data_IF_210947219391
#
_entry.id   IF_210947219391
#
_cell.length_a   1.000
_cell.length_b   1.000
_cell.length_c   1.000
_cell.angle_alpha   90.00
_cell.angle_beta   90.00
_cell.angle_gamma   90.00
#
_symmetry.space_group_name_H-M   'P 1'
#
loop_
_entity.id
_entity.type
_entity.pdbx_description
1 polymer ?
#
# COMPACT_ATOMS: atom_id res chain seq x y z
N UNK A 1 -13.22 -2.72 -20.81
CA UNK A 1 -13.57 -2.59 -19.60
C UNK A 1 -11.88 -2.18 -18.74
N UNK A 2 -11.83 -1.59 -17.77
CA UNK A 2 -10.98 -1.02 -16.84
C UNK A 2 -10.42 -2.04 -15.97
N UNK A 3 -8.99 -2.11 -16.30
CA UNK A 3 -8.12 -3.07 -14.98
C UNK A 3 -7.97 -2.22 -13.79
N UNK A 4 -8.36 -3.61 -12.62
CA UNK A 4 -8.41 -2.80 -11.48
C UNK A 4 -6.47 -2.22 -11.54
N UNK A 5 -6.08 -1.56 -10.99
CA UNK A 5 -5.00 -0.57 -10.45
C UNK A 5 -4.37 -0.98 -9.11
N UNK A 6 -3.90 -1.76 -8.95
CA UNK A 6 -2.94 -2.15 -7.64
C UNK A 6 -1.53 -1.27 -7.53
N UNK A 7 -1.45 -0.97 -6.06
CA UNK A 7 0.36 -0.43 -6.36
C UNK A 7 0.88 -0.32 -4.68
N UNK A 8 1.90 -1.28 -5.04
CA UNK A 8 2.26 -1.85 -3.69
C UNK A 8 3.81 -1.19 -3.46
N UNK A 9 4.18 -0.79 -2.56
CA UNK A 9 5.99 -0.94 -1.95
C UNK A 9 6.85 -1.94 -1.97
N UNK A 10 7.54 -1.71 -2.52
CA UNK A 10 8.37 -2.89 -3.16
C UNK A 10 9.46 -3.35 -1.63
N UNK A 11 8.75 -4.42 -1.00
CA UNK A 11 9.06 -5.15 0.36
C UNK A 11 10.27 -6.02 0.41
N UNK A 12 9.89 -7.01 0.40
CA UNK A 12 10.90 -8.27 -0.04
C UNK A 12 10.63 -8.77 -1.58
N UNK A 13 11.98 -9.18 -2.01
CA UNK A 13 11.79 -10.02 -3.89
C UNK A 13 10.87 -11.17 -3.48
N UNK A 14 10.93 -12.07 -2.67
CA UNK A 14 10.05 -13.04 -2.71
C UNK A 14 8.35 -12.23 -2.60
N UNK A 15 8.11 -11.65 -1.01
CA UNK A 15 6.89 -11.26 -1.70
C UNK A 15 5.98 -10.76 -2.75
N UNK A 16 6.98 -9.65 -2.92
CA UNK A 16 6.23 -8.67 -4.46
C UNK A 16 5.81 -9.38 -5.08
N UNK A 17 7.30 -10.52 -5.79
CA UNK A 17 7.06 -11.44 -6.99
C UNK A 17 6.12 -11.90 -6.93
N UNK A 18 4.90 -12.59 -5.53
CA UNK A 18 4.18 -13.67 -5.24
C UNK A 18 3.18 -13.11 -5.35
N UNK A 19 3.24 -11.78 -4.88
CA UNK A 19 1.83 -10.94 -5.41
C UNK A 19 0.98 -10.30 -6.46
N UNK A 20 2.90 -9.81 -7.36
CA UNK A 20 2.48 -9.22 -8.56
C UNK A 20 2.02 -10.62 -8.97
N UNK A 21 2.54 -11.56 -9.72
CA UNK A 21 2.07 -13.17 -10.33
C UNK A 21 0.63 -13.19 -10.09
N UNK A 22 0.27 -13.41 -8.58
CA UNK A 22 -1.17 -13.94 -8.25
C UNK A 22 -2.29 -12.94 -8.93
N UNK A 23 -1.52 -11.76 -8.94
CA UNK A 23 -2.78 -10.35 -9.18
C UNK A 23 -2.34 -10.21 -10.77
N UNK A 24 -1.54 -10.47 -11.03
CA UNK A 24 -1.48 -10.25 -12.79
C UNK A 24 -2.81 -11.66 -13.32
N UNK A 25 -2.26 -12.45 -13.28
CA UNK A 25 -3.15 -13.53 -13.85
C UNK A 25 -5.01 -13.26 -13.56
N UNK A 26 -4.98 -12.51 -12.59
CA UNK A 26 -6.29 -11.89 -12.56
C UNK A 26 -6.58 -11.07 -13.03
N UNK A 27 -6.23 -10.87 -14.09
CA UNK A 27 -6.12 -9.13 -15.39
C UNK A 27 -5.40 -7.95 -13.82
N UNK A 28 -5.24 -7.97 -12.99
CA UNK A 28 -4.96 -6.67 -12.14
C UNK A 28 -3.74 -6.59 -12.89
N UNK A 29 -3.95 -4.62 -12.57
CA UNK A 29 -2.61 -4.25 -13.13
C UNK A 29 -1.81 -3.72 -12.03
N UNK A 30 -0.32 -4.31 -11.89
CA UNK A 30 0.43 -3.96 -10.86
C UNK A 30 1.17 -2.88 -10.95
N UNK A 31 1.52 -2.08 -9.97
CA UNK A 31 2.67 -1.14 -9.95
C UNK A 31 3.39 -1.64 -8.60
N UNK A 32 4.58 -1.28 -9.06
CA UNK A 32 6.04 -1.64 -7.78
C UNK A 32 6.75 -0.25 -7.99
N UNK A 33 6.58 -0.16 -6.58
CA UNK A 33 7.10 1.56 -6.25
C UNK A 33 8.37 1.07 -5.09
N UNK A 34 9.49 1.77 -5.14
CA UNK A 34 10.54 1.65 -4.34
C UNK A 34 10.01 2.07 -2.98
N UNK A 35 10.52 1.40 -1.71
CA UNK A 35 9.98 1.66 -0.34
C UNK A 35 10.57 3.15 0.18
N UNK A 36 9.67 4.06 -0.46
CA UNK A 36 9.77 5.07 -0.43
C UNK A 36 8.75 5.95 0.06
N UNK A 37 8.40 6.65 1.31
CA UNK A 37 6.87 6.91 1.05
C UNK A 37 6.46 8.26 0.40
N UNK A 38 7.80 9.10 -0.29
CA UNK A 38 7.58 10.13 -1.35
C UNK A 38 7.54 9.75 -3.01
N UNK A 39 8.01 8.65 -2.47
CA UNK A 39 8.39 8.04 -4.55
C UNK A 39 6.98 7.78 -4.38
N UNK A 40 6.32 6.96 -3.80
CA UNK A 40 5.00 5.71 -3.63
C UNK A 40 3.70 7.28 -4.05
N UNK A 41 4.04 8.12 -3.12
CA UNK A 41 2.84 9.42 -2.81
C UNK A 41 2.68 10.09 -4.03
N UNK A 42 3.87 9.88 -4.86
CA UNK A 42 4.19 10.79 -6.17
C UNK A 42 3.23 9.69 -7.41
N UNK A 43 3.48 8.48 -7.36
CA UNK A 43 3.24 7.75 -8.33
C UNK A 43 1.53 7.33 -8.06
N UNK A 44 1.37 7.35 -6.56
CA UNK A 44 0.01 7.35 -6.65
C UNK A 44 -0.95 8.56 -7.04
N UNK A 45 -0.24 9.84 -6.85
CA UNK A 45 -1.62 10.81 -7.80
C UNK A 45 -1.22 10.54 -9.25
N UNK A 46 -0.11 9.94 -9.66
CA UNK A 46 -0.54 9.54 -11.13
C UNK A 46 -1.31 8.50 -11.63
N UNK A 47 -0.81 7.05 -11.27
CA UNK A 47 -1.53 6.26 -11.39
C UNK A 47 -2.94 6.31 -11.10
N UNK A 48 -3.34 6.86 -10.24
CA UNK A 48 -4.95 6.54 -9.04
C UNK A 48 -5.18 5.18 -9.00
N UNK A 49 -4.45 4.35 -8.03
CA UNK A 49 -5.19 3.25 -8.07
C UNK A 49 -6.41 2.72 -7.27
N UNK A 50 -6.83 1.87 -7.22
CA UNK A 50 -8.13 1.69 -6.23
C UNK A 50 -7.87 0.48 -5.10
N UNK A 51 -6.51 0.24 -5.10
CA UNK A 51 -6.12 -0.21 -4.09
C UNK A 51 -4.45 -0.24 -4.00
N UNK A 52 -4.02 -0.42 -2.85
CA UNK A 52 -3.01 0.07 -2.41
C UNK A 52 -2.08 -0.76 -1.40
N UNK A 53 -0.81 -1.66 -1.25
CA UNK A 53 -0.13 -2.57 -0.13
C UNK A 53 0.66 -1.61 0.07
N UNK A 54 0.70 -1.21 1.43
CA UNK A 54 1.87 -0.04 1.65
C UNK A 54 2.91 -0.61 2.68
N UNK A 55 4.68 -1.22 3.37
CA UNK A 55 4.99 -1.02 3.97
C UNK A 55 4.39 -0.27 5.37
N UNK A 56 4.37 -0.51 6.77
CA UNK A 56 3.56 -0.12 7.73
C UNK A 56 4.89 1.03 8.23
N UNK A 57 6.19 0.92 7.82
CA UNK A 57 7.57 2.04 8.42
C UNK A 57 7.98 1.92 6.57
N UNK A 58 8.47 3.28 6.19
CA UNK A 58 9.21 3.17 5.09
C UNK A 58 10.18 4.73 5.28
N UNK A 59 11.38 4.42 4.57
CA UNK A 59 12.07 5.90 4.45
C UNK A 59 11.44 7.04 3.83
N UNK A 60 10.95 8.59 4.21
CA UNK A 60 10.69 9.84 3.85
C UNK A 60 9.53 9.59 4.40
N UNK A 61 8.41 9.09 4.09
CA UNK A 61 7.26 8.98 4.78
C UNK A 61 6.98 7.34 5.23
N UNK A 62 5.87 7.01 6.59
CA UNK A 62 5.33 5.65 6.66
C UNK A 62 4.09 5.64 5.90
N UNK A 63 3.27 4.49 6.05
CA UNK A 63 2.05 4.30 5.77
C UNK A 63 1.24 5.19 5.85
N UNK A 64 1.07 5.83 7.16
CA UNK A 64 0.13 6.26 8.01
C UNK A 64 0.59 8.05 7.17
N UNK A 65 0.88 8.46 7.04
CA UNK A 65 1.55 10.09 6.34
C UNK A 65 1.44 9.77 4.99
N UNK A 66 1.49 8.72 4.19
CA UNK A 66 1.05 8.64 2.89
C UNK A 66 0.00 8.30 2.55
N UNK A 67 -0.73 7.90 3.34
CA UNK A 67 -2.47 7.43 3.53
C UNK A 67 -2.78 9.29 3.46
N UNK A 68 -2.81 9.60 4.49
CA UNK A 68 -3.20 11.22 4.89
C UNK A 68 -2.71 12.09 3.86
N UNK A 69 -1.90 12.39 3.33
CA UNK A 69 -1.99 13.16 1.98
C UNK A 69 -2.16 13.06 0.96
N UNK A 70 -2.57 11.61 0.95
CA UNK A 70 -2.98 11.23 -0.56
C UNK A 70 -4.53 11.53 -0.60
N UNK A 71 -5.46 11.34 0.76
CA UNK A 71 -7.13 11.75 1.33
C UNK A 71 -6.90 13.05 1.41
N UNK A 72 -5.97 13.64 1.61
CA UNK A 72 -5.87 15.41 1.75
C UNK A 72 -5.68 16.42 0.48
N UNK A 73 -5.15 15.08 -0.53
CA UNK A 73 -5.49 15.31 -1.91
C UNK A 73 -6.64 15.12 -2.70
N UNK A 74 -7.63 14.72 -1.97
CA UNK A 74 -8.80 14.61 -2.68
C UNK A 74 -9.23 13.02 -3.13
N UNK A 75 -8.34 12.21 -3.00
CA UNK A 75 -8.63 10.99 -3.21
C UNK A 75 -9.50 9.92 -1.86
N UNK A 76 -10.61 9.89 -2.07
CA UNK A 76 -11.23 8.86 -1.35
C UNK A 76 -11.73 7.74 -1.63
N UNK A 77 -11.50 7.07 -3.16
CA UNK A 77 -11.83 5.97 -3.42
C UNK A 77 -11.16 4.48 -3.29
N UNK A 78 -9.27 5.15 -2.79
CA UNK A 78 -8.69 4.11 -2.72
C UNK A 78 -8.75 2.90 -1.24
N UNK A 79 -8.53 1.29 -1.27
CA UNK A 79 -8.31 0.95 -0.51
C UNK A 79 -7.04 0.92 0.05
N UNK A 80 -6.50 0.91 1.67
CA UNK A 80 -5.40 0.69 2.34
C UNK A 80 -5.13 -0.23 2.53
N UNK A 81 -4.31 -1.33 2.49
CA UNK A 81 -3.97 -2.32 3.47
C UNK A 81 -2.30 -1.41 3.44
N UNK A 82 -2.12 -1.98 4.88
CA UNK A 82 -0.67 -2.25 5.26
C UNK A 82 0.10 -3.78 5.48
N UNK A 83 1.32 -3.35 5.59
CA UNK A 83 2.29 -4.80 6.08
C UNK A 83 3.04 -4.15 7.05
N UNK A 84 3.83 -5.43 7.41
CA UNK A 84 4.68 -4.71 8.08
C UNK A 84 5.16 -6.48 9.46
N UNK A 85 6.43 -6.56 9.94
CA UNK A 85 6.68 -7.37 10.82
C UNK A 85 6.88 -7.41 12.46
N UNK A 86 5.71 -6.35 12.94
CA UNK A 86 5.85 -5.62 14.05
C UNK A 86 4.48 -6.56 14.53
N UNK A 87 4.71 -6.91 16.17
CA UNK A 87 3.03 -7.65 16.64
C UNK A 87 2.54 -7.01 17.87
N UNK A 88 2.56 -5.50 17.91
CA UNK A 88 1.82 -5.05 18.48
C UNK A 88 0.55 -4.70 17.72
N UNK A 89 -0.45 -5.00 18.90
CA UNK A 89 -1.30 -5.04 19.36
C UNK A 89 -1.71 -3.84 19.00
N UNK A 90 -1.70 -2.60 19.60
CA UNK A 90 -1.67 -1.58 19.91
C UNK A 90 -1.78 -0.84 18.29
N UNK A 91 -0.03 -0.93 17.62
CA UNK A 91 0.05 -0.60 16.74
C UNK A 91 -0.93 -0.86 15.64
N UNK A 92 -1.63 -2.14 15.31
CA UNK A 92 -2.55 -2.92 14.21
C UNK A 92 -3.53 -2.49 14.44
N UNK A 93 -4.26 -1.83 15.88
CA UNK A 93 -5.39 -0.92 16.26
C UNK A 93 -4.67 0.21 15.46
N UNK A 94 -4.02 0.54 15.99
CA UNK A 94 -3.72 2.58 15.52
C UNK A 94 -4.06 2.47 14.08
N UNK A 95 -3.41 1.50 13.27
CA UNK A 95 -3.48 1.50 11.74
C UNK A 95 -5.28 1.32 11.15
N UNK A 96 -5.77 0.64 11.94
CA UNK A 96 -7.06 -0.27 11.64
C UNK A 96 -8.06 1.52 11.99
N UNK A 97 -7.70 1.60 13.12
CA UNK A 97 -8.51 3.01 13.27
C UNK A 97 -8.29 3.94 12.51
N UNK A 98 -7.63 4.99 11.89
CA UNK A 98 -7.16 5.30 10.95
C UNK A 98 -7.51 4.83 9.36
N UNK A 99 -8.48 4.28 8.98
CA UNK A 99 -8.73 3.46 8.03
C UNK A 99 -8.23 2.69 7.01
N UNK A 100 -6.91 2.11 7.68
CA UNK A 100 -6.15 0.63 6.74
C UNK A 100 -7.34 -0.30 7.16
N UNK A 101 -7.98 -0.87 5.50
CA UNK A 101 -8.42 -1.81 5.58
C UNK A 101 -7.90 -3.52 6.42
N UNK A 102 -6.61 -3.74 6.48
CA UNK A 102 -6.69 -4.62 6.32
C UNK A 102 -4.77 -4.50 6.74
N UNK A 103 -4.02 -5.30 7.66
CA UNK A 103 -2.88 -5.39 8.35
C UNK A 103 -2.55 -6.98 7.89
N UNK A 104 -1.53 -7.02 7.18
CA UNK A 104 -0.80 -8.19 6.53
C UNK A 104 0.50 -8.75 7.36
N UNK A 105 0.63 -9.20 8.28
CA UNK A 105 1.51 -9.36 9.09
C UNK A 105 2.73 -10.50 8.12
N UNK A 106 4.06 -9.81 8.01
CA UNK A 106 5.44 -10.86 7.74
C UNK A 106 5.91 -11.77 8.45
N UNK A 107 5.11 -11.98 9.70
CA UNK A 107 6.01 -12.77 10.70
C UNK A 107 4.88 -14.28 10.61
#
# INVERSE_FOLDING_TARGET
MDKVRFLMSDTSADVTAACREALEQKGVEVTVVEKDGLQILQKMLVVRPQVVLLDAFMPGLDALAVKQKYVAAGETHTTFFVTGAFQSEEMVQELLDEGFAYYLSLI
#
